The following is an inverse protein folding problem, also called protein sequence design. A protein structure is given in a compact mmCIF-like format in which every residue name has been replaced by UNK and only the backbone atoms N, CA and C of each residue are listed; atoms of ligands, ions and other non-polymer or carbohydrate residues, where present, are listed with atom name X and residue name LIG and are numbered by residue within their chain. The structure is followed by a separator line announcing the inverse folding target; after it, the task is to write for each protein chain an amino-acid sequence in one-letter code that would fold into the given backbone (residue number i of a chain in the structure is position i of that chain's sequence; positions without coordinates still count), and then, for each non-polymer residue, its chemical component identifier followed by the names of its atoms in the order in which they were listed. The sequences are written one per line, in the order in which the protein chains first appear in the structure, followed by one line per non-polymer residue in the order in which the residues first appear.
data_IF_414556265290
#
_entry.id   IF_414556265290
#
_cell.length_a   1.000
_cell.length_b   1.000
_cell.length_c   1.000
_cell.angle_alpha   90.00
_cell.angle_beta   90.00
_cell.angle_gamma   90.00
#
_symmetry.space_group_name_H-M   'P 1'
#
loop_
_entity.id
_entity.type
_entity.pdbx_description
1 polymer ?
#
# COMPACT_ATOMS: atom_id res chain seq x y z
N UNK A 1 -46.30 -28.11 15.09
CA UNK A 1 -44.60 -28.73 15.75
C UNK A 1 -43.76 -27.87 14.85
N UNK A 2 -43.07 -26.74 16.18
CA UNK A 2 -41.75 -26.29 15.88
C UNK A 2 -40.82 -27.28 16.35
N UNK A 3 -40.22 -27.57 14.98
CA UNK A 3 -38.89 -28.27 15.26
C UNK A 3 -38.20 -27.54 15.72
N UNK A 4 -37.41 -27.31 16.69
CA UNK A 4 -36.08 -26.31 17.07
C UNK A 4 -35.00 -27.66 16.55
N UNK A 5 -34.50 -26.96 15.78
CA UNK A 5 -32.93 -27.05 15.50
C UNK A 5 -31.90 -27.20 16.44
N UNK A 6 -31.83 -27.77 17.63
CA UNK A 6 -30.32 -28.18 18.45
C UNK A 6 -29.13 -28.03 17.35
N UNK A 7 -28.21 -26.63 17.16
CA UNK A 7 -27.48 -26.54 17.06
C UNK A 7 -26.02 -27.09 17.86
N UNK A 8 -25.45 -28.43 16.91
CA UNK A 8 -24.97 -29.45 17.36
C UNK A 8 -23.27 -28.84 17.29
N UNK A 9 -22.21 -27.98 18.41
CA UNK A 9 -20.96 -27.89 17.89
C UNK A 9 -19.92 -28.89 17.13
N UNK A 10 -20.21 -30.19 17.64
CA UNK A 10 -19.81 -31.33 17.41
C UNK A 10 -19.89 -32.03 15.86
N UNK A 11 -21.11 -31.82 14.88
CA UNK A 11 -21.32 -31.97 14.21
C UNK A 11 -20.46 -31.21 12.93
N UNK A 12 -19.08 -32.05 12.40
CA UNK A 12 -18.51 -31.60 10.90
C UNK A 12 -19.76 -30.72 9.74
N UNK A 13 -19.05 -30.04 9.37
CA UNK A 13 -19.95 -29.45 8.24
C UNK A 13 -18.70 -28.89 7.34
N UNK A 14 -18.76 -28.99 5.76
CA UNK A 14 -18.95 -28.46 4.67
C UNK A 14 -18.61 -26.97 4.41
N UNK A 15 -17.63 -26.39 4.89
CA UNK A 15 -17.75 -24.72 4.45
C UNK A 15 -16.20 -24.74 2.96
N UNK A 16 -16.58 -23.07 2.53
CA UNK A 16 -15.32 -22.30 1.90
C UNK A 16 -14.62 -21.21 3.15
N UNK A 17 -13.45 -21.22 2.92
CA UNK A 17 -12.65 -20.33 3.36
C UNK A 17 -11.29 -19.71 2.62
N UNK A 18 -11.88 -18.61 2.79
CA UNK A 18 -10.52 -17.92 1.56
C UNK A 18 -10.82 -18.57 -0.12
N UNK A 19 -11.83 -19.16 -0.65
CA UNK A 19 -12.28 -20.18 -1.52
C UNK A 19 -11.64 -21.56 -1.17
N UNK A 20 -11.06 -21.73 -0.40
CA UNK A 20 -10.77 -23.63 -0.42
C UNK A 20 -11.98 -24.44 0.86
N UNK A 21 -12.53 -25.47 0.07
CA UNK A 21 -13.17 -25.96 1.06
C UNK A 21 -12.63 -26.81 1.85
N UNK A 22 -13.27 -26.74 2.86
CA UNK A 22 -12.79 -27.26 4.11
C UNK A 22 -13.80 -27.91 5.23
N UNK A 23 -13.53 -29.05 6.03
CA UNK A 23 -14.43 -29.62 6.78
C UNK A 23 -14.17 -29.18 8.35
N UNK A 24 -15.25 -28.17 8.73
CA UNK A 24 -14.79 -27.95 10.26
C UNK A 24 -15.79 -28.58 11.48
N UNK A 25 -15.33 -28.30 12.45
CA UNK A 25 -16.24 -29.08 13.66
C UNK A 25 -15.88 -28.41 15.01
N UNK A 26 -16.62 -28.68 16.35
CA UNK A 26 -16.28 -28.18 17.12
C UNK A 26 -15.66 -26.34 17.50
N UNK A 27 -14.76 -26.25 18.09
CA UNK A 27 -14.21 -24.87 17.84
C UNK A 27 -14.08 -24.03 16.78
N UNK A 28 -13.88 -24.89 15.47
CA UNK A 28 -13.61 -24.01 14.45
C UNK A 28 -15.49 -23.86 13.48
N UNK A 29 -16.25 -23.66 14.34
CA UNK A 29 -17.81 -23.21 13.85
C UNK A 29 -17.78 -22.01 14.25
N UNK A 30 -16.63 -21.62 14.34
CA UNK A 30 -16.84 -20.07 14.52
C UNK A 30 -16.13 -18.95 13.96
N UNK A 31 -15.72 -17.96 13.59
CA UNK A 31 -14.81 -17.17 12.62
C UNK A 31 -13.76 -17.28 14.10
N UNK A 32 -13.87 -17.17 15.26
CA UNK A 32 -12.94 -16.88 16.52
C UNK A 32 -12.03 -18.09 16.46
N UNK A 33 -13.09 -19.01 16.38
CA UNK A 33 -13.10 -20.63 16.52
C UNK A 33 -11.60 -21.01 15.26
N UNK A 34 -12.04 -20.40 14.30
CA UNK A 34 -11.11 -20.49 13.01
C UNK A 34 -9.49 -19.91 13.62
N UNK A 35 -9.56 -18.62 13.99
CA UNK A 35 -8.68 -18.26 13.86
C UNK A 35 -7.68 -18.95 15.14
N UNK A 36 -8.54 -19.18 16.42
CA UNK A 36 -7.96 -19.90 17.70
C UNK A 36 -7.50 -21.19 17.41
N UNK A 37 -7.56 -21.62 16.78
CA UNK A 37 -7.47 -22.96 16.07
C UNK A 37 -6.45 -23.17 14.43
N UNK A 38 -5.90 -21.98 14.42
CA UNK A 38 -5.16 -21.62 13.56
C UNK A 38 -4.98 -22.22 12.05
N UNK A 39 -6.67 -22.58 11.84
CA UNK A 39 -7.38 -22.63 10.52
C UNK A 39 -7.30 -21.97 9.44
N UNK A 40 -7.34 -20.74 9.71
CA UNK A 40 -6.82 -19.38 8.84
C UNK A 40 -6.12 -18.77 9.45
N UNK A 41 -4.71 -18.35 8.97
CA UNK A 41 -3.77 -17.39 9.35
C UNK A 41 -3.95 -16.32 9.09
N UNK A 42 -4.77 -15.47 9.72
CA UNK A 42 -4.41 -13.72 9.68
C UNK A 42 -4.21 -12.99 10.93
N UNK A 43 -3.65 -11.72 11.06
CA UNK A 43 -3.65 -10.63 12.08
C UNK A 43 -4.33 -9.57 12.16
N UNK A 44 -4.11 -9.02 13.22
CA UNK A 44 -4.91 -7.57 13.41
C UNK A 44 -3.51 -6.76 12.67
N UNK A 45 -3.91 -5.69 12.12
CA UNK A 45 -3.14 -4.67 11.83
C UNK A 45 -2.24 -4.01 13.03
N UNK A 46 -1.32 -3.76 12.88
CA UNK A 46 -0.11 -2.40 14.00
C UNK A 46 -0.69 -1.04 14.11
N UNK A 47 -0.42 -0.47 14.75
CA UNK A 47 -0.22 1.25 14.84
C UNK A 47 1.62 1.27 14.80
N UNK A 48 1.94 1.98 13.94
CA UNK A 48 2.93 1.95 12.72
C UNK A 48 3.07 3.78 12.94
N UNK A 49 4.67 3.98 12.71
CA UNK A 49 4.99 5.59 12.80
C UNK A 49 5.12 5.60 10.92
N UNK A 50 5.72 7.11 11.06
CA UNK A 50 5.58 7.54 9.52
C UNK A 50 6.12 6.83 8.62
N UNK A 51 7.21 6.49 9.69
CA UNK A 51 8.47 5.54 8.88
C UNK A 51 7.92 4.20 8.30
N UNK A 52 6.37 3.77 8.45
CA UNK A 52 5.75 2.41 8.51
C UNK A 52 7.14 1.40 9.67
N UNK A 53 7.68 1.91 10.75
CA UNK A 53 7.89 0.99 11.39
C UNK A 53 6.87 0.58 12.88
N UNK A 54 6.85 -0.36 13.16
CA UNK A 54 5.84 -0.79 14.35
C UNK A 54 6.12 -0.28 15.81
N UNK A 55 5.39 0.64 16.02
CA UNK A 55 5.03 1.45 17.32
C UNK A 55 4.58 0.15 18.16
N UNK A 56 3.38 -0.46 17.84
CA UNK A 56 2.40 -1.25 18.86
C UNK A 56 1.84 -2.19 18.02
N UNK A 57 2.13 -3.74 18.57
CA UNK A 57 1.79 -4.86 17.69
C UNK A 57 0.30 -4.76 17.87
N UNK A 58 -0.73 -5.05 16.95
CA UNK A 58 -2.13 -5.81 16.84
C UNK A 58 -2.77 -4.52 17.21
N UNK A 59 -2.16 -3.15 17.69
CA UNK A 59 -2.65 -1.78 17.59
C UNK A 59 -3.53 -1.24 16.71
N UNK A 60 -3.88 -1.92 15.02
CA UNK A 60 -3.72 -1.42 13.96
C UNK A 60 -5.53 -1.88 14.31
N UNK A 61 -6.09 -2.20 12.98
CA UNK A 61 -7.82 -2.33 12.59
C UNK A 61 -7.77 -4.22 12.98
N UNK A 62 -8.62 -4.48 13.54
CA UNK A 62 -9.27 -5.93 13.58
C UNK A 62 -9.16 -6.44 12.26
N UNK A 63 -8.98 -7.71 12.56
CA UNK A 63 -9.38 -8.80 10.98
C UNK A 63 -10.53 -8.62 10.99
N UNK A 64 -11.22 -8.69 10.05
CA UNK A 64 -12.50 -8.72 9.19
C UNK A 64 -12.92 -9.94 8.43
N UNK A 65 -14.37 -10.28 8.49
CA UNK A 65 -14.97 -11.45 8.32
C UNK A 65 -16.08 -11.20 7.45
N UNK A 66 -15.91 -11.71 6.49
CA UNK A 66 -17.36 -12.09 5.73
C UNK A 66 -18.26 -13.32 5.90
N UNK A 67 -19.23 -13.75 6.02
CA UNK A 67 -20.19 -14.79 5.56
C UNK A 67 -20.91 -14.83 4.36
N UNK A 68 -20.94 -15.52 3.44
CA UNK A 68 -21.95 -15.13 2.49
C UNK A 68 -21.84 -13.98 1.67
N UNK A 69 -20.48 -13.46 1.84
CA UNK A 69 -21.01 -12.15 0.97
C UNK A 69 -20.54 -10.72 2.11
N UNK A 70 -21.52 -11.24 3.12
CA UNK A 70 -21.91 -10.06 3.77
C UNK A 70 -21.08 -9.68 5.21
N UNK A 71 -20.69 -8.96 5.63
CA UNK A 71 -19.72 -8.32 6.59
C UNK A 71 -20.24 -9.16 7.68
N UNK A 72 -19.25 -9.47 8.79
CA UNK A 72 -19.93 -10.36 10.35
C UNK A 72 -18.54 -9.99 10.98
N UNK A 73 -19.37 -8.89 11.85
CA UNK A 73 -18.91 -8.43 13.29
C UNK A 73 -18.37 -9.11 14.39
N UNK A 74 -19.58 -9.92 14.60
CA UNK A 74 -19.29 -11.08 15.16
C UNK A 74 -18.72 -12.18 15.26
N UNK A 75 -17.68 -12.39 15.83
CA UNK A 75 -16.55 -13.44 15.18
C UNK A 75 -16.94 -14.73 15.77
N UNK A 76 -18.06 -14.75 17.34
CA UNK A 76 -18.73 -15.95 17.97
C UNK A 76 -19.91 -16.46 16.55
N UNK A 77 -19.86 -15.58 15.59
CA UNK A 77 -21.22 -15.94 14.70
C UNK A 77 -21.36 -17.41 14.12
N UNK A 78 -21.68 -18.57 14.12
CA UNK A 78 -22.05 -20.20 14.13
C UNK A 78 -22.00 -19.74 12.51
N UNK A 79 -20.83 -21.25 12.13
CA UNK A 79 -21.14 -21.40 10.96
C UNK A 79 -21.78 -22.87 10.33
N UNK A 80 -22.10 -22.66 9.37
CA UNK A 80 -23.08 -23.68 8.86
C UNK A 80 -22.76 -24.49 7.53
N UNK A 81 -23.35 -25.09 7.41
CA UNK A 81 -23.19 -26.40 5.89
C UNK A 81 -23.15 -25.52 5.11
N UNK A 82 -22.50 -25.45 3.99
CA UNK A 82 -21.99 -24.92 2.44
C UNK A 82 -21.42 -23.12 3.33
N UNK A 83 -21.59 -22.67 3.89
CA UNK A 83 -21.22 -20.89 4.02
C UNK A 83 -19.76 -20.93 3.25
N UNK A 84 -19.97 -19.91 2.85
CA UNK A 84 -18.70 -18.82 1.93
C UNK A 84 -17.98 -18.08 3.03
N UNK A 85 -16.86 -18.18 3.69
CA UNK A 85 -16.35 -17.32 5.08
C UNK A 85 -14.81 -16.85 4.42
N UNK A 86 -15.15 -15.20 3.82
CA UNK A 86 -13.73 -15.03 3.75
C UNK A 86 -12.91 -14.07 4.86
N UNK A 87 -12.28 -14.47 5.48
CA UNK A 87 -11.32 -13.61 6.71
C UNK A 87 -9.86 -12.94 6.32
N UNK A 88 -9.93 -11.51 6.65
CA UNK A 88 -8.44 -10.68 5.92
C UNK A 88 -7.99 -10.12 7.28
N UNK A 89 -6.61 -10.38 7.23
CA UNK A 89 -5.88 -9.13 8.22
C UNK A 89 -6.58 -8.25 8.12
N UNK A 90 -6.41 -7.55 9.30
CA UNK A 90 -6.49 -5.99 9.54
C UNK A 90 -5.29 -4.90 8.66
N UNK A 91 -5.83 -3.91 9.14
CA UNK A 91 -4.68 -2.86 8.10
C UNK A 91 -3.86 -2.03 9.36
N UNK A 92 -2.73 -2.01 9.08
CA UNK A 92 -1.99 -0.58 9.88
C UNK A 92 -2.53 0.67 9.78
N UNK A 93 -2.80 0.99 11.76
CA UNK A 93 -2.54 2.47 11.21
C UNK A 93 -1.52 3.13 11.74
N UNK A 94 -1.51 4.52 10.94
CA UNK A 94 -0.48 5.42 11.14
C UNK A 94 -0.62 6.15 12.06
N UNK A 95 0.42 6.73 12.87
CA UNK A 95 0.47 7.75 14.08
C UNK A 95 -0.04 8.95 13.74
N UNK A 96 -0.14 10.17 14.49
CA UNK A 96 -0.96 11.38 14.35
C UNK A 96 0.39 11.67 13.66
N UNK A 97 0.56 12.37 13.15
CA UNK A 97 2.22 13.10 12.56
C UNK A 97 1.96 14.68 12.43
N UNK A 98 2.77 15.87 12.10
CA UNK A 98 2.74 16.82 11.37
C UNK A 98 3.96 16.63 10.16
N UNK A 99 3.59 17.81 9.35
CA UNK A 99 3.59 17.95 7.90
C UNK A 99 4.72 19.54 7.85
N UNK A 100 5.75 19.33 7.61
CA UNK A 100 7.01 20.09 7.31
C UNK A 100 6.23 21.33 6.21
N UNK A 101 6.76 22.53 6.10
CA UNK A 101 6.40 23.79 4.98
C UNK A 101 7.06 22.85 3.44
N UNK A 102 6.35 22.52 2.45
CA UNK A 102 6.97 21.92 1.25
C UNK A 102 8.15 22.41 0.19
N UNK A 103 8.52 21.19 0.28
CA UNK A 103 10.51 21.57 -0.47
C UNK A 103 10.00 21.23 -1.99
N UNK A 104 10.85 21.89 -2.51
CA UNK A 104 11.70 21.53 -3.76
C UNK A 104 11.94 20.24 -4.03
N UNK A 105 11.44 19.19 -4.82
CA UNK A 105 12.16 18.16 -5.36
C UNK A 105 12.56 18.79 -6.75
N UNK A 106 14.03 18.69 -6.86
CA UNK A 106 14.32 19.01 -8.61
C UNK A 106 14.40 17.95 -9.28
N UNK A 107 14.05 18.14 -10.53
CA UNK A 107 13.97 16.97 -11.85
C UNK A 107 15.18 16.88 -12.08
N UNK A 108 15.15 15.65 -12.87
CA UNK A 108 16.87 15.27 -13.26
C UNK A 108 16.79 15.31 -14.55
N UNK A 109 17.55 15.62 -15.68
CA UNK A 109 17.90 15.33 -17.03
C UNK A 109 18.25 14.47 -17.59
N UNK A 110 17.90 13.91 -18.52
CA UNK A 110 18.24 13.14 -19.11
C UNK A 110 19.39 13.61 -20.41
N UNK A 111 20.48 13.17 -20.86
CA UNK A 111 21.63 13.23 -21.50
C UNK A 111 21.59 12.46 -22.85
N UNK A 112 21.28 13.43 -24.10
CA UNK A 112 20.91 12.35 -24.99
C UNK A 112 22.25 12.91 -26.17
N UNK A 113 22.52 11.71 -26.92
CA UNK A 113 23.73 12.35 -28.05
C UNK A 113 24.42 12.73 -27.99
N UNK A 114 25.32 13.31 -28.66
CA UNK A 114 26.72 13.87 -28.48
C UNK A 114 26.99 15.38 -29.36
N UNK A 115 27.60 15.46 -28.82
CA UNK A 115 28.09 17.58 -29.77
C UNK A 115 27.90 18.53 -28.60
N UNK A 116 28.29 19.80 -29.49
CA UNK A 116 28.17 21.06 -28.82
C UNK A 116 27.69 21.79 -28.65
N UNK A 117 26.55 21.44 -28.87
CA UNK A 117 25.33 22.44 -29.31
C UNK A 117 24.32 21.55 -28.40
N UNK A 118 23.74 22.29 -27.57
CA UNK A 118 22.59 21.80 -26.78
C UNK A 118 21.36 22.47 -26.44
N UNK A 119 20.03 21.33 -26.62
CA UNK A 119 19.02 21.69 -26.83
C UNK A 119 18.07 21.11 -25.78
N UNK A 120 17.24 21.94 -25.29
CA UNK A 120 16.24 20.85 -24.27
C UNK A 120 15.21 20.98 -25.09
N UNK A 121 14.90 19.69 -25.35
CA UNK A 121 13.97 18.75 -25.81
C UNK A 121 11.82 18.82 -25.09
N UNK A 122 13.34 18.91 -23.75
CA UNK A 122 11.83 18.53 -22.68
C UNK A 122 12.41 19.57 -21.58
N UNK A 123 11.56 20.35 -20.87
CA UNK A 123 12.03 21.50 -20.42
C UNK A 123 11.60 20.36 -18.98
N UNK A 124 12.27 20.16 -17.45
CA UNK A 124 11.92 19.45 -16.60
C UNK A 124 11.32 20.46 -15.45
N UNK A 125 10.35 19.98 -14.96
CA UNK A 125 9.68 20.61 -13.73
C UNK A 125 9.66 20.32 -12.63
N UNK A 126 10.13 20.76 -11.01
CA UNK A 126 10.15 20.62 -9.78
C UNK A 126 8.97 20.21 -9.52
N UNK A 127 8.96 18.52 -8.78
CA UNK A 127 8.42 18.03 -7.41
C UNK A 127 8.25 18.61 -6.50
N UNK A 128 7.61 18.18 -5.27
CA UNK A 128 7.17 18.84 -3.67
C UNK A 128 7.34 17.85 -3.21
N UNK A 129 7.73 17.95 -2.28
CA UNK A 129 7.82 16.87 -0.92
C UNK A 129 8.06 17.17 0.53
N UNK A 130 7.01 16.59 1.04
CA UNK A 130 7.35 17.43 2.85
C UNK A 130 7.95 16.28 3.57
N UNK A 131 8.05 17.16 4.68
CA UNK A 131 8.93 15.92 5.69
C UNK A 131 7.83 15.28 6.66
N UNK A 132 7.24 14.25 7.08
CA UNK A 132 6.26 13.88 8.53
C UNK A 132 6.68 13.78 9.31
N UNK A 133 6.41 14.05 10.33
CA UNK A 133 7.18 14.13 11.64
C UNK A 133 6.02 13.35 12.41
N UNK A 134 6.32 12.26 13.01
CA UNK A 134 4.93 11.25 14.28
C UNK A 134 5.12 11.81 15.46
N UNK A 135 3.73 11.90 15.97
CA UNK A 135 3.50 12.84 16.69
C UNK A 135 3.97 11.67 18.16
N UNK A 136 4.00 10.41 18.17
CA UNK A 136 4.74 9.72 19.27
C UNK A 136 5.71 9.58 18.81
N UNK A 137 6.52 8.93 17.89
CA UNK A 137 7.38 8.04 18.08
C UNK A 137 8.48 9.44 17.85
N UNK A 138 8.05 10.01 17.12
CA UNK A 138 9.14 11.53 16.72
C UNK A 138 9.94 11.20 15.35
N UNK A 139 9.80 10.30 14.63
CA UNK A 139 10.28 9.61 13.96
C UNK A 139 9.62 10.36 12.42
N UNK A 140 10.79 10.40 11.39
CA UNK A 140 10.60 11.51 10.16
C UNK A 140 10.50 10.18 8.78
N UNK A 141 9.85 11.34 8.16
CA UNK A 141 9.75 9.85 6.71
C UNK A 141 9.59 11.69 5.75
N UNK A 142 10.19 11.43 4.31
CA UNK A 142 9.71 12.14 3.02
C UNK A 142 8.99 11.69 2.34
N UNK A 143 7.45 12.53 2.25
CA UNK A 143 6.49 12.18 1.69
C UNK A 143 6.96 12.80 0.05
N UNK A 144 7.02 12.34 -1.12
CA UNK A 144 6.62 13.02 -2.46
C UNK A 144 4.73 13.39 -2.38
N UNK A 145 5.14 14.85 -2.52
CA UNK A 145 3.70 15.53 -2.84
C UNK A 145 3.03 15.72 -4.13
N UNK A 146 4.46 16.10 -4.72
CA UNK A 146 4.41 15.95 -6.29
C UNK A 146 5.73 15.48 -7.24
N UNK A 147 4.97 14.45 -8.09
CA UNK A 147 6.50 13.94 -8.77
C UNK A 147 7.00 15.07 -9.67
N UNK A 148 8.63 15.32 -9.54
CA UNK A 148 8.95 16.13 -10.75
C UNK A 148 8.64 15.13 -12.48
N UNK A 149 8.68 16.26 -13.05
CA UNK A 149 9.04 15.71 -14.42
C UNK A 149 10.33 16.12 -14.96
N UNK A 150 11.23 14.81 -15.30
CA UNK A 150 12.45 14.96 -15.80
C UNK A 150 12.32 15.73 -16.64
N UNK A 151 13.67 16.25 -17.91
CA UNK A 151 13.81 17.32 -18.46
C UNK A 151 14.62 15.96 -19.56
N UNK A 152 15.20 16.71 -20.67
CA UNK A 152 15.37 15.62 -21.74
C UNK A 152 16.99 16.89 -22.28
N UNK A 153 17.97 17.27 -22.66
CA UNK A 153 19.07 17.45 -22.88
C UNK A 153 19.19 16.84 -24.45
N UNK A 154 19.49 16.88 -25.30
CA UNK A 154 19.91 17.31 -26.76
C UNK A 154 20.76 17.47 -27.06
N UNK A 155 22.33 16.48 -26.98
CA UNK A 155 23.60 17.06 -27.95
C UNK A 155 23.40 16.29 -28.94
N UNK A 156 23.86 17.57 -29.99
CA UNK A 156 24.31 17.42 -31.54
C UNK A 156 25.44 18.33 -32.44
N UNK A 157 26.01 18.27 -32.86
CA UNK A 157 26.72 18.86 -33.60
C UNK A 157 26.46 19.69 -34.89
N UNK A 158 26.62 20.87 -35.33
CA UNK A 158 26.13 21.50 -36.27
C UNK A 158 26.54 20.81 -37.61
N UNK A 159 25.79 20.05 -38.56
CA UNK A 159 26.48 19.85 -40.02
C UNK A 159 26.69 20.88 -40.80
N UNK A 160 27.65 21.65 -40.66
CA UNK A 160 28.11 22.46 -41.76
C UNK A 160 28.01 22.35 -43.61
N UNK A 161 27.93 21.23 -43.90
CA UNK A 161 28.25 20.43 -45.43
C UNK A 161 29.12 20.94 -46.06
N UNK A 162 29.91 21.22 -45.02
CA UNK A 162 31.48 21.89 -46.01
C UNK A 162 31.70 23.33 -45.48
N UNK A 163 30.36 24.05 -45.22
CA UNK A 163 30.51 25.92 -45.59
C UNK A 163 31.49 25.91 -44.08
N UNK A 164 32.17 27.15 -44.71
CA UNK A 164 33.20 27.61 -43.51
C UNK A 164 32.25 28.77 -42.33
N UNK A 165 31.77 28.36 -41.63
CA UNK A 165 31.05 28.43 -40.51
C UNK A 165 31.68 29.26 -39.12
N UNK A 166 31.57 30.18 -38.38
CA UNK A 166 32.00 30.68 -37.45
C UNK A 166 31.12 30.80 -36.03
N UNK A 167 31.17 30.33 -35.23
CA UNK A 167 30.50 30.36 -33.91
C UNK A 167 30.89 31.55 -32.67
N UNK A 168 29.64 31.96 -32.75
CA UNK A 168 30.33 33.47 -31.41
C UNK A 168 29.23 33.07 -30.34
N UNK A 169 30.27 32.61 -29.30
CA UNK A 169 29.97 32.78 -27.64
C UNK A 169 29.84 34.18 -26.63
N UNK A 170 28.87 34.62 -26.35
CA UNK A 170 28.88 35.64 -25.30
C UNK A 170 28.78 35.01 -24.14
N UNK A 171 29.69 35.18 -23.13
CA UNK A 171 29.52 34.55 -21.63
C UNK A 171 29.17 35.87 -21.13
N UNK A 172 28.24 36.14 -19.99
CA UNK A 172 27.32 37.00 -19.32
C UNK A 172 28.17 36.82 -17.56
#
# INVERSE_FOLDING_TARGET
IFGFTVWDANKAVAVTINGEQQTISGQQRTVEGLLDTNTVSVTPGNYVAVDGSVIRQGDGTRVTATINGEEEDDLSTHLNEGDDISVTNGTDIMEDYTESDSQLLQPSYELRGTGAVHLYTQQGEPGEKVVRTGNESGKTAEVVTKEPVNGVVQYYNVNTNGDKVIALTFDD
#
